data_IF_185301174528
#
_entry.id   IF_185301174528
#
_cell.length_a   1.000
_cell.length_b   1.000
_cell.length_c   1.000
_cell.angle_alpha   90.00
_cell.angle_beta   90.00
_cell.angle_gamma   90.00
#
_symmetry.space_group_name_H-M   'P 1'
#
loop_
_entity.id
_entity.type
_entity.pdbx_description
1 polymer ?
#
# COMPACT_ATOMS: atom_id res chain seq x y z
N UNK A 1 -81.98 -18.59 38.18
CA UNK A 1 -81.15 -17.94 39.74
C UNK A 1 -81.02 -16.33 38.88
N UNK A 2 -82.15 -15.37 38.78
CA UNK A 2 -81.61 -14.03 38.47
C UNK A 2 -80.96 -13.52 39.82
N UNK A 3 -80.25 -12.29 39.63
CA UNK A 3 -80.28 -10.64 40.36
C UNK A 3 -78.98 -10.08 39.78
N UNK A 4 -79.84 -9.01 39.19
CA UNK A 4 -79.11 -7.87 39.04
C UNK A 4 -77.66 -7.08 39.52
N UNK A 5 -77.38 -6.56 38.21
CA UNK A 5 -76.55 -5.37 38.30
C UNK A 5 -75.85 -4.49 39.84
N UNK A 6 -75.16 -3.99 39.63
CA UNK A 6 -74.65 -2.73 39.85
C UNK A 6 -73.64 -1.64 39.12
N UNK A 7 -74.02 -0.64 38.60
CA UNK A 7 -73.24 -0.17 37.73
C UNK A 7 -72.46 1.16 38.33
N UNK A 8 -71.66 2.11 36.97
CA UNK A 8 -70.99 3.04 37.13
C UNK A 8 -69.82 3.71 38.11
N UNK A 9 -68.61 3.49 37.49
CA UNK A 9 -67.88 5.21 37.80
C UNK A 9 -67.13 5.26 36.46
N UNK A 10 -67.42 6.05 35.53
CA UNK A 10 -66.89 6.85 35.05
C UNK A 10 -65.41 8.10 35.55
N UNK A 11 -63.96 7.75 34.93
CA UNK A 11 -62.85 8.87 35.38
C UNK A 11 -62.09 8.86 33.99
N UNK A 12 -62.97 10.02 33.17
CA UNK A 12 -62.06 10.73 32.63
C UNK A 12 -60.68 11.15 32.56
N UNK A 13 -59.52 11.14 32.18
CA UNK A 13 -58.53 11.84 32.28
C UNK A 13 -57.57 12.02 31.40
N UNK A 14 -57.55 13.08 30.01
CA UNK A 14 -57.25 13.26 28.74
C UNK A 14 -55.56 13.31 28.41
N UNK A 15 -54.88 13.24 27.67
CA UNK A 15 -53.57 12.68 27.24
C UNK A 15 -52.46 13.42 27.38
N UNK A 16 -51.67 12.59 27.98
CA UNK A 16 -50.14 13.15 28.41
C UNK A 16 -49.64 13.53 26.61
N UNK A 17 -49.21 15.12 26.12
CA UNK A 17 -48.80 15.03 25.06
C UNK A 17 -47.14 14.94 25.13
N UNK A 18 -46.87 14.82 24.15
CA UNK A 18 -45.54 15.17 23.98
C UNK A 18 -44.75 15.51 24.62
N UNK A 19 -43.35 14.79 24.43
CA UNK A 19 -42.30 15.03 25.25
C UNK A 19 -41.02 13.71 24.75
N UNK A 20 -39.96 13.68 24.29
CA UNK A 20 -39.22 14.54 23.61
C UNK A 20 -38.42 13.34 22.31
N UNK A 21 -39.01 14.37 20.70
CA UNK A 21 -38.07 13.93 19.98
C UNK A 21 -36.97 14.79 19.82
N UNK A 22 -35.46 14.45 20.84
CA UNK A 22 -34.27 15.34 20.52
C UNK A 22 -33.92 14.04 21.06
N UNK A 23 -33.62 12.73 19.99
CA UNK A 23 -31.97 12.05 19.97
C UNK A 23 -31.59 12.73 18.83
N UNK A 24 -30.96 13.74 18.57
CA UNK A 24 -30.57 13.99 17.77
C UNK A 24 -29.52 13.60 18.01
N UNK A 25 -29.03 12.09 17.28
CA UNK A 25 -28.04 11.36 16.82
C UNK A 25 -26.56 12.61 16.43
N UNK A 26 -26.36 13.08 17.90
CA UNK A 26 -24.86 13.36 17.54
C UNK A 26 -23.73 12.34 16.65
N UNK A 27 -23.53 12.99 15.65
CA UNK A 27 -22.61 11.47 14.75
C UNK A 27 -21.42 12.02 16.18
N UNK A 28 -21.34 10.28 16.85
CA UNK A 28 -21.02 9.75 17.58
C UNK A 28 -19.26 10.50 16.55
N UNK A 29 -18.10 11.23 16.91
CA UNK A 29 -16.88 11.49 16.68
C UNK A 29 -16.63 9.37 16.56
N UNK A 30 -16.68 8.76 15.42
CA UNK A 30 -16.52 7.56 15.14
C UNK A 30 -14.66 8.10 15.39
N UNK A 31 -14.03 7.09 16.06
CA UNK A 31 -12.48 7.16 16.09
C UNK A 31 -12.14 7.25 14.67
N UNK A 32 -11.99 8.30 13.70
CA UNK A 32 -10.80 7.78 12.54
C UNK A 32 -9.70 7.26 12.69
N UNK A 33 -9.14 6.63 11.71
CA UNK A 33 -7.42 6.02 12.22
C UNK A 33 -6.73 6.92 11.98
N UNK A 34 -6.11 7.13 12.72
CA UNK A 34 -5.08 8.06 12.64
C UNK A 34 -4.76 8.13 11.37
N UNK A 35 -4.24 9.75 10.44
CA UNK A 35 -4.13 10.05 8.63
C UNK A 35 -2.67 8.98 8.83
N UNK A 36 -2.66 8.56 7.59
CA UNK A 36 -1.56 7.72 7.02
C UNK A 36 -0.42 8.78 7.54
N UNK A 37 0.66 7.61 7.84
CA UNK A 37 2.26 8.81 8.24
C UNK A 37 2.79 9.45 6.99
N UNK A 38 2.84 11.08 7.23
CA UNK A 38 4.02 11.56 6.17
C UNK A 38 4.82 10.63 6.06
N UNK A 39 5.45 10.67 4.93
CA UNK A 39 6.43 10.16 4.23
C UNK A 39 7.58 11.07 4.70
N UNK A 40 9.16 10.69 5.16
CA UNK A 40 10.13 11.28 5.14
C UNK A 40 10.32 12.47 4.34
N UNK A 41 10.77 13.85 4.93
CA UNK A 41 10.98 14.90 4.10
C UNK A 41 11.84 14.89 3.55
N UNK A 42 11.85 14.95 2.03
CA UNK A 42 13.08 14.74 0.94
C UNK A 42 13.20 15.89 0.29
N UNK A 43 14.50 16.52 0.05
CA UNK A 43 14.74 17.67 -0.88
C UNK A 43 15.68 17.16 -2.17
N UNK A 44 14.22 17.49 -3.77
CA UNK A 44 14.67 16.76 -4.68
C UNK A 44 14.51 17.95 -5.65
N UNK A 45 15.52 17.98 -6.46
CA UNK A 45 15.58 18.67 -8.00
C UNK A 45 15.17 17.27 -8.66
N UNK A 46 13.99 18.09 -9.53
CA UNK A 46 13.61 17.33 -10.44
C UNK A 46 14.54 16.96 -11.34
N UNK A 47 14.90 15.42 -11.49
CA UNK A 47 15.54 14.48 -12.14
C UNK A 47 15.25 14.85 -14.13
N UNK A 48 16.66 15.20 -13.91
CA UNK A 48 17.27 15.12 -15.47
C UNK A 48 16.13 14.01 -16.17
N UNK A 49 15.31 13.76 -16.76
CA UNK A 49 14.74 12.90 -17.95
C UNK A 49 15.51 13.34 -19.49
N UNK A 50 15.67 11.96 -19.40
CA UNK A 50 16.13 11.36 -20.93
C UNK A 50 15.09 12.32 -22.02
N UNK A 51 15.62 11.85 -23.58
CA UNK A 51 14.94 12.78 -23.71
C UNK A 51 13.03 12.48 -24.15
N UNK A 52 12.26 13.47 -24.01
CA UNK A 52 10.93 13.43 -23.83
C UNK A 52 10.63 12.67 -24.57
N UNK A 53 10.69 12.01 -26.06
CA UNK A 53 10.47 11.26 -26.58
C UNK A 53 10.32 9.92 -26.41
N UNK A 54 11.35 10.13 -25.37
CA UNK A 54 11.59 8.08 -24.96
C UNK A 54 10.50 7.87 -24.00
N UNK A 55 9.81 8.93 -23.15
CA UNK A 55 8.45 8.60 -21.92
C UNK A 55 7.17 8.68 -22.96
N UNK A 56 6.38 7.83 -22.24
CA UNK A 56 5.06 7.68 -22.94
C UNK A 56 4.10 7.92 -22.01
N UNK A 57 4.44 8.21 -20.52
CA UNK A 57 3.13 8.67 -19.84
C UNK A 57 2.03 7.69 -19.11
N UNK A 58 2.14 8.54 -18.20
CA UNK A 58 1.08 7.46 -17.53
C UNK A 58 -0.50 6.63 -17.51
N UNK A 59 -0.92 6.98 -18.85
CA UNK A 59 -2.22 6.90 -19.31
C UNK A 59 -1.80 5.74 -20.38
N UNK A 60 -0.61 5.49 -20.65
CA UNK A 60 -0.31 4.09 -21.52
C UNK A 60 -0.02 3.16 -20.57
N UNK A 61 1.17 3.25 -19.62
CA UNK A 61 1.13 2.23 -18.59
C UNK A 61 -0.25 1.57 -18.42
N UNK A 62 -1.09 2.34 -18.08
CA UNK A 62 -2.43 1.94 -17.63
C UNK A 62 -3.49 1.06 -18.69
N UNK A 63 -3.16 1.05 -19.98
CA UNK A 63 -3.98 0.47 -20.77
C UNK A 63 -3.26 -1.53 -20.61
N UNK A 64 -2.34 -1.25 -20.29
CA UNK A 64 -1.59 -2.78 -19.98
C UNK A 64 -1.90 -3.31 -18.81
N UNK A 65 -1.69 -2.31 -17.61
CA UNK A 65 -1.49 -2.85 -16.04
C UNK A 65 -2.62 -2.50 -15.23
N UNK A 66 -3.55 -3.30 -15.92
CA UNK A 66 -5.42 -3.16 -15.59
C UNK A 66 -5.60 -3.75 -13.84
N UNK A 67 -4.94 -4.04 -13.33
CA UNK A 67 -4.92 -4.57 -11.71
C UNK A 67 -4.48 -3.16 -10.93
N UNK A 68 -3.91 -2.33 -11.71
CA UNK A 68 -3.36 -1.14 -11.17
C UNK A 68 -4.71 0.03 -11.67
N UNK A 69 -5.35 -0.31 -12.53
CA UNK A 69 -6.42 0.60 -13.19
C UNK A 69 -7.93 -0.26 -13.26
N UNK A 70 -9.00 0.79 -12.66
CA UNK A 70 -10.52 0.03 -12.41
C UNK A 70 -10.79 1.36 -13.73
N UNK A 71 -11.69 0.17 -14.73
CA UNK A 71 -11.87 0.99 -15.98
C UNK A 71 -12.72 2.80 -15.18
N UNK A 72 -13.51 2.34 -13.96
CA UNK A 72 -14.55 3.67 -13.72
C UNK A 72 -13.70 4.25 -12.63
N UNK A 73 -12.74 4.21 -12.02
CA UNK A 73 -11.72 4.79 -11.25
C UNK A 73 -10.45 4.85 -10.86
N UNK A 74 -9.47 5.78 -12.10
CA UNK A 74 -8.27 6.22 -12.59
C UNK A 74 -7.56 6.75 -10.80
N UNK A 75 -8.50 6.93 -9.64
CA UNK A 75 -8.19 7.31 -8.53
C UNK A 75 -7.44 5.86 -7.52
N UNK A 76 -7.86 4.44 -8.00
CA UNK A 76 -7.69 3.35 -7.35
C UNK A 76 -6.42 2.78 -7.75
N UNK A 77 -5.63 3.39 -8.50
CA UNK A 77 -4.58 2.84 -8.98
C UNK A 77 -3.32 2.46 -7.61
N UNK A 78 -2.83 2.04 -7.02
CA UNK A 78 -2.31 1.65 -6.01
C UNK A 78 -1.20 2.42 -5.68
N UNK A 79 -0.52 2.80 -6.70
CA UNK A 79 0.12 3.43 -6.55
C UNK A 79 -0.18 5.33 -6.26
N UNK A 80 -1.75 5.98 -6.78
CA UNK A 80 -2.14 6.68 -6.55
C UNK A 80 -2.45 7.03 -5.02
N UNK A 81 -2.34 6.21 -4.32
CA UNK A 81 -2.90 6.04 -2.81
C UNK A 81 -1.60 6.53 -2.03
N UNK A 82 -0.43 6.06 -2.33
CA UNK A 82 0.82 6.20 -1.72
C UNK A 82 1.39 8.13 -1.63
N UNK A 83 2.04 8.33 -0.62
CA UNK A 83 2.43 9.93 -0.70
C UNK A 83 3.31 9.73 -1.51
N UNK A 84 3.83 9.27 -2.45
CA UNK A 84 4.75 9.38 -3.83
C UNK A 84 4.60 10.00 -4.74
N UNK A 85 3.20 9.51 -5.10
CA UNK A 85 2.28 9.81 -6.04
C UNK A 85 1.62 11.36 -5.36
N UNK A 86 1.80 12.40 -4.23
CA UNK A 86 0.97 13.56 -4.24
C UNK A 86 2.36 14.26 -4.05
N UNK A 87 3.63 13.99 -4.65
CA UNK A 87 4.65 14.87 -4.31
C UNK A 87 4.49 15.75 -5.39
N UNK A 88 4.72 17.39 -5.49
CA UNK A 88 4.42 18.06 -6.25
C UNK A 88 5.54 18.99 -6.12
N UNK A 89 6.30 19.35 -7.41
CA UNK A 89 7.39 20.51 -8.28
C UNK A 89 6.59 20.89 -8.74
N UNK A 90 7.03 22.80 -8.44
CA UNK A 90 6.20 24.24 -9.13
C UNK A 90 5.04 23.79 -9.72
N UNK A 91 4.68 23.34 -8.11
CA UNK A 91 2.42 23.13 -8.45
C UNK A 91 2.64 22.06 -9.81
N UNK A 92 3.63 21.21 -10.20
CA UNK A 92 3.35 19.90 -11.03
C UNK A 92 3.17 18.92 -10.66
N UNK A 93 2.19 17.82 -10.79
CA UNK A 93 3.09 16.25 -10.14
C UNK A 93 4.41 15.93 -10.48
N UNK A 94 5.12 15.30 -9.55
CA UNK A 94 6.36 14.99 -9.93
C UNK A 94 7.11 13.49 -10.00
N UNK A 95 5.96 12.69 -9.40
CA UNK A 95 6.09 11.46 -9.61
C UNK A 95 5.42 10.81 -10.52
N UNK A 96 5.62 9.76 -11.04
CA UNK A 96 4.62 8.71 -12.00
C UNK A 96 5.45 7.14 -12.06
N UNK A 97 4.73 6.57 -12.92
CA UNK A 97 5.41 5.32 -13.10
C UNK A 97 7.29 5.46 -13.83
N UNK A 98 7.18 6.21 -14.79
CA UNK A 98 8.50 6.08 -15.45
C UNK A 98 9.60 6.61 -14.75
N UNK A 99 9.28 7.68 -13.02
CA UNK A 99 10.55 8.23 -12.25
C UNK A 99 11.11 6.72 -11.64
N UNK A 100 10.09 6.26 -11.45
CA UNK A 100 10.72 4.90 -10.90
C UNK A 100 11.48 3.65 -11.82
N UNK A 101 10.59 3.74 -13.02
CA UNK A 101 10.99 2.57 -13.53
C UNK A 101 12.06 3.25 -15.24
N UNK A 102 12.27 4.16 -14.80
CA UNK A 102 12.76 5.16 -15.95
C UNK A 102 11.72 4.90 -17.69
N UNK A 103 12.04 5.80 -18.71
CA UNK A 103 11.42 5.68 -19.98
C UNK A 103 10.81 4.60 -20.65
N UNK A 104 9.23 4.65 -20.45
CA UNK A 104 8.64 3.24 -20.84
C UNK A 104 8.99 2.93 -22.50
N UNK A 105 8.48 3.59 -23.40
CA UNK A 105 8.65 3.72 -24.64
C UNK A 105 9.13 2.28 -25.44
N UNK A 106 10.43 2.30 -24.97
CA UNK A 106 10.93 0.61 -26.17
C UNK A 106 10.16 0.03 -25.51
N UNK A 107 9.75 -0.78 -24.17
CA UNK A 107 8.52 -1.21 -23.55
C UNK A 107 7.43 -1.39 -23.90
N UNK A 108 6.97 -0.26 -24.18
CA UNK A 108 5.60 -0.06 -24.61
C UNK A 108 5.06 -0.59 -25.54
N UNK A 109 6.05 -0.23 -26.63
CA UNK A 109 6.38 -0.42 -28.20
C UNK A 109 6.38 -1.77 -28.66
N UNK A 110 7.43 -2.63 -27.75
CA UNK A 110 7.71 -3.97 -27.78
C UNK A 110 6.47 -4.39 -27.70
N UNK A 111 6.04 -4.35 -26.32
CA UNK A 111 4.75 -4.92 -25.60
C UNK A 111 3.81 -5.23 -26.65
N UNK A 112 3.46 -4.37 -27.31
CA UNK A 112 1.90 -4.26 -28.33
C UNK A 112 2.64 -5.51 -29.45
N UNK A 113 3.39 -4.86 -30.00
CA UNK A 113 4.33 -5.69 -31.61
C UNK A 113 4.23 -7.13 -30.78
N UNK A 114 4.73 -7.62 -29.48
CA UNK A 114 4.45 -8.84 -29.55
C UNK A 114 2.89 -9.70 -29.74
N UNK A 115 2.32 -9.36 -29.67
CA UNK A 115 0.45 -9.25 -29.75
C UNK A 115 0.26 -10.77 -28.62
N UNK A 116 0.22 -10.60 -27.60
CA UNK A 116 0.63 -11.75 -27.13
C UNK A 116 1.45 -12.93 -27.31
N UNK A 117 2.73 -12.65 -27.53
CA UNK A 117 3.70 -13.73 -27.53
C UNK A 117 4.36 -13.77 -26.23
N UNK A 118 4.74 -14.91 -25.39
CA UNK A 118 5.32 -14.85 -23.92
C UNK A 118 6.61 -14.86 -24.40
N UNK A 119 7.03 -14.81 -25.48
CA UNK A 119 8.80 -15.00 -25.37
C UNK A 119 8.89 -13.52 -25.75
N UNK A 120 8.56 -12.95 -26.71
CA UNK A 120 8.41 -11.16 -27.18
C UNK A 120 7.70 -10.43 -25.76
N UNK A 121 7.14 -10.33 -24.99
CA UNK A 121 6.51 -9.90 -24.11
C UNK A 121 7.59 -10.18 -22.57
N UNK A 122 7.61 -11.41 -22.75
CA UNK A 122 9.58 -11.82 -21.76
C UNK A 122 10.79 -10.68 -22.58
N UNK A 123 11.26 -10.84 -23.67
CA UNK A 123 11.88 -9.84 -24.63
C UNK A 123 11.97 -8.08 -24.09
N UNK A 124 10.36 -7.73 -24.34
CA UNK A 124 10.09 -6.53 -24.29
C UNK A 124 9.94 -5.75 -22.63
N UNK A 125 9.50 -7.25 -21.78
CA UNK A 125 10.13 -6.54 -20.03
C UNK A 125 11.32 -6.56 -19.98
N UNK A 126 12.14 -6.90 -20.51
CA UNK A 126 14.05 -6.46 -20.17
C UNK A 126 14.28 -4.96 -20.57
N UNK A 127 13.33 -4.10 -21.44
CA UNK A 127 13.66 -2.77 -22.35
C UNK A 127 13.03 -1.85 -21.18
N UNK A 128 12.86 -2.19 -19.85
CA UNK A 128 11.72 -1.34 -18.83
C UNK A 128 13.14 -1.69 -17.90
N UNK A 129 13.11 -0.54 -16.80
CA UNK A 129 13.65 -0.94 -15.32
C UNK A 129 12.66 -1.59 -14.49
N UNK A 130 12.91 -3.08 -14.01
CA UNK A 130 12.05 -3.54 -12.83
C UNK A 130 13.37 -3.86 -12.05
N UNK A 131 12.25 -4.20 -10.62
CA UNK A 131 13.11 -3.94 -9.57
C UNK A 131 13.86 -5.76 -9.27
N UNK A 132 14.12 -6.73 -10.37
CA UNK A 132 14.81 -7.73 -10.57
C UNK A 132 16.05 -7.50 -10.70
N UNK A 133 16.38 -6.88 -10.43
CA UNK A 133 18.50 -6.16 -10.53
C UNK A 133 18.99 -6.81 -8.99
N UNK A 134 20.31 -6.47 -9.10
CA UNK A 134 20.53 -6.79 -7.74
C UNK A 134 20.58 -5.53 -6.61
N UNK A 135 20.47 -5.46 -5.46
CA UNK A 135 20.04 -5.11 -4.41
C UNK A 135 20.89 -3.40 -4.28
N UNK A 136 21.57 -3.53 -4.82
CA UNK A 136 22.44 -2.07 -4.78
C UNK A 136 21.93 -1.29 -6.06
N UNK A 137 21.64 -1.71 -7.41
CA UNK A 137 20.92 -1.12 -8.47
C UNK A 137 19.67 -0.72 -8.26
N UNK A 138 18.37 -1.82 -7.07
CA UNK A 138 17.21 -1.50 -6.79
C UNK A 138 17.26 -0.15 -5.87
N UNK A 139 18.03 -0.61 -4.82
CA UNK A 139 18.42 0.58 -3.66
C UNK A 139 18.65 1.66 -4.32
N UNK A 140 19.48 1.76 -5.25
CA UNK A 140 20.39 2.60 -6.10
C UNK A 140 18.88 4.08 -6.71
N UNK A 141 17.57 3.26 -7.33
CA UNK A 141 16.75 4.06 -7.70
C UNK A 141 15.93 4.64 -6.58
N UNK A 142 15.76 3.59 -5.28
CA UNK A 142 15.12 4.81 -4.44
C UNK A 142 15.81 5.91 -4.04
N UNK A 143 17.68 5.89 -3.62
CA UNK A 143 18.37 6.84 -3.25
C UNK A 143 18.59 8.18 -4.21
N UNK A 144 18.26 8.10 -4.90
CA UNK A 144 17.97 9.36 -5.97
C UNK A 144 17.54 10.22 -5.14
N UNK A 145 16.55 9.75 -4.62
CA UNK A 145 15.38 11.24 -4.09
C UNK A 145 16.06 10.90 -2.22
N UNK A 146 15.99 9.76 -1.93
CA UNK A 146 15.60 9.54 -0.45
C UNK A 146 17.16 9.14 -0.08
N UNK A 147 18.35 10.48 -0.67
CA UNK A 147 19.88 10.10 0.11
C UNK A 147 19.73 11.36 0.95
N UNK A 148 18.46 12.44 0.69
CA UNK A 148 18.63 13.45 1.75
C UNK A 148 17.50 13.51 2.89
N UNK A 149 17.22 12.37 2.91
CA UNK A 149 16.39 11.92 4.24
C UNK A 149 16.88 11.39 5.14
N UNK A 150 16.79 11.74 6.82
CA UNK A 150 17.27 11.71 8.00
C UNK A 150 17.30 10.26 8.41
N UNK A 151 15.99 9.55 7.42
CA UNK A 151 15.22 8.13 7.46
C UNK A 151 16.52 6.99 6.96
N UNK A 152 16.72 7.27 5.29
CA UNK A 152 17.02 6.66 4.69
C UNK A 152 18.63 6.83 4.21
N UNK A 153 19.26 7.91 4.73
CA UNK A 153 20.36 8.45 4.09
C UNK A 153 21.82 7.64 3.78
N UNK A 154 21.57 6.73 5.23
CA UNK A 154 22.34 5.88 5.67
C UNK A 154 22.55 4.43 5.02
N UNK A 155 21.46 4.17 4.28
CA UNK A 155 21.04 2.98 3.99
C UNK A 155 21.93 2.15 2.66
N UNK A 156 22.72 2.67 2.10
CA UNK A 156 23.93 2.31 1.12
C UNK A 156 24.94 2.01 1.90
N UNK A 157 25.06 2.49 3.63
CA UNK A 157 26.27 1.30 4.37
C UNK A 157 25.36 0.62 5.03
N UNK A 158 24.08 0.35 5.31
CA UNK A 158 23.30 -0.63 6.32
C UNK A 158 23.59 -1.70 6.09
N UNK A 159 23.98 -2.75 7.48
CA UNK A 159 23.96 -4.28 7.62
C UNK A 159 22.87 -4.68 6.49
N UNK A 160 21.78 -4.45 6.04
CA UNK A 160 21.43 -4.69 4.77
C UNK A 160 21.54 -4.82 3.35
N UNK A 161 21.95 -3.86 3.22
CA UNK A 161 22.39 -3.26 1.65
C UNK A 161 23.79 -4.23 1.79
N UNK A 162 24.26 -4.77 2.52
CA UNK A 162 25.79 -5.26 2.71
C UNK A 162 25.61 -6.82 2.42
N UNK A 163 24.17 -7.40 2.47
CA UNK A 163 23.68 -8.64 2.65
C UNK A 163 22.53 -8.72 1.73
N UNK A 164 22.45 -7.78 0.44
CA UNK A 164 21.70 -8.09 -0.86
C UNK A 164 20.64 -7.81 -0.49
N UNK A 165 19.93 -6.97 0.41
CA UNK A 165 18.35 -6.60 0.89
C UNK A 165 18.67 -4.88 0.02
N UNK A 166 17.34 -4.94 -0.25
CA UNK A 166 16.77 -3.55 -1.18
C UNK A 166 15.60 -2.62 -0.46
N UNK A 167 15.06 -2.01 -0.37
CA UNK A 167 14.06 -0.98 -0.29
C UNK A 167 13.10 -2.07 -0.07
N UNK A 168 12.90 -2.60 -1.85
CA UNK A 168 11.77 -3.40 -2.77
C UNK A 168 11.52 -4.26 -1.96
N UNK A 169 12.00 -4.76 -0.89
CA UNK A 169 11.94 -6.29 -0.01
C UNK A 169 11.31 -6.13 0.88
N UNK A 170 11.27 -4.48 1.67
CA UNK A 170 10.65 -4.61 3.02
C UNK A 170 9.13 -3.74 2.33
N UNK A 171 9.49 -2.85 1.70
CA UNK A 171 8.86 -1.71 0.85
C UNK A 171 7.77 -1.53 -0.48
N UNK A 172 6.58 -1.43 -0.55
CA UNK A 172 5.62 -1.76 -2.06
C UNK A 172 5.18 -0.07 -2.51
N UNK A 173 5.84 0.13 -3.50
CA UNK A 173 5.10 1.31 -3.81
C UNK A 173 3.88 1.17 -4.75
N UNK A 174 3.34 0.09 -4.84
CA UNK A 174 1.82 -0.13 -5.46
C UNK A 174 1.49 -1.69 -4.48
N UNK A 175 0.88 -1.94 -3.83
CA UNK A 175 0.57 -3.11 -3.25
C UNK A 175 -0.16 -4.29 -4.23
N UNK A 176 0.50 -4.53 -5.20
CA UNK A 176 -0.29 -5.41 -5.79
C UNK A 176 0.48 -6.91 -5.89
N UNK A 177 -0.70 -7.62 -5.15
CA UNK A 177 -0.44 -9.36 -5.04
C UNK A 177 0.85 -9.85 -6.39
N UNK A 178 1.93 -10.19 -6.06
CA UNK A 178 2.48 -10.95 -7.26
C UNK A 178 1.26 -12.36 -7.85
N UNK A 179 1.45 -12.25 -8.89
CA UNK A 179 1.14 -13.23 -10.04
C UNK A 179 2.11 -14.37 -10.18
N UNK A 180 1.71 -14.81 -9.52
CA UNK A 180 2.88 -16.16 -9.25
C UNK A 180 2.39 -17.41 -10.31
N UNK A 181 3.14 -17.54 -11.16
CA UNK A 181 2.95 -18.47 -12.10
C UNK A 181 1.38 -18.97 -12.58
N UNK A 182 1.04 -18.33 -13.16
CA UNK A 182 -0.29 -18.87 -13.67
C UNK A 182 -0.11 -20.04 -14.36
N UNK A 183 0.50 -20.79 -14.78
CA UNK A 183 0.85 -22.11 -15.21
C UNK A 183 1.26 -22.86 -13.70
N UNK A 184 1.85 -22.52 -12.47
CA UNK A 184 1.88 -23.85 -11.97
C UNK A 184 1.27 -23.23 -10.20
N UNK A 185 0.29 -22.59 -10.75
CA UNK A 185 -0.73 -22.46 -9.22
C UNK A 185 -1.95 -23.25 -9.45
N UNK A 186 -3.01 -23.89 -8.40
CA UNK A 186 -3.88 -24.07 -8.81
C UNK A 186 -4.94 -22.90 -8.38
N UNK A 187 -5.19 -22.23 -9.57
CA UNK A 187 -6.21 -20.82 -10.12
C UNK A 187 -6.46 -21.42 -11.41
N UNK A 188 -7.89 -21.90 -11.31
CA UNK A 188 -8.75 -22.52 -12.71
C UNK A 188 -9.55 -21.20 -12.33
N UNK A 189 -10.29 -20.18 -11.91
CA UNK A 189 -10.91 -19.45 -12.26
C UNK A 189 -10.78 -17.86 -12.21
N UNK A 190 -11.35 -17.47 -13.05
CA UNK A 190 -11.28 -15.89 -13.43
C UNK A 190 -11.97 -14.54 -12.25
N UNK A 191 -12.08 -15.12 -11.25
CA UNK A 191 -12.38 -14.52 -10.31
C UNK A 191 -11.53 -14.72 -9.33
N UNK A 192 -10.16 -15.51 -9.50
CA UNK A 192 -8.82 -14.97 -9.01
C UNK A 192 -8.58 -14.05 -8.84
N UNK A 193 -8.66 -13.13 -10.14
CA UNK A 193 -8.45 -12.33 -10.78
C UNK A 193 -8.82 -10.54 -9.75
N UNK A 194 -10.05 -10.95 -9.35
CA UNK A 194 -10.96 -10.02 -8.66
C UNK A 194 -10.08 -10.01 -7.19
N UNK A 195 -9.61 -10.73 -6.86
CA UNK A 195 -9.15 -11.04 -5.36
C UNK A 195 -7.36 -10.50 -5.51
N UNK A 196 -6.87 -9.93 -6.43
CA UNK A 196 -5.95 -9.57 -6.83
C UNK A 196 -5.69 -7.77 -6.02
N UNK A 197 -6.72 -7.29 -5.77
CA UNK A 197 -6.57 -6.45 -5.17
C UNK A 197 -6.11 -6.08 -3.69
N UNK A 198 -5.72 -5.42 -3.48
CA UNK A 198 -5.46 -5.20 -1.70
C UNK A 198 -6.58 -5.54 -0.57
N UNK A 199 -6.97 -6.07 0.00
CA UNK A 199 -8.14 -6.03 0.49
C UNK A 199 -8.16 -4.59 1.92
N UNK A 200 -9.28 -3.72 1.78
CA UNK A 200 -9.05 -2.65 3.09
C UNK A 200 -8.44 -2.70 4.02
N UNK A 201 -8.84 -3.83 4.63
CA UNK A 201 -8.09 -3.84 5.90
C UNK A 201 -6.30 -4.03 5.58
N UNK A 202 -5.87 -4.17 4.32
CA UNK A 202 -4.65 -4.54 4.29
C UNK A 202 -3.89 -3.58 3.56
N UNK A 203 -4.83 -2.96 2.48
CA UNK A 203 -4.32 -1.53 1.96
C UNK A 203 -3.58 -0.79 3.14
N UNK A 204 -4.85 -0.31 3.98
CA UNK A 204 -4.53 0.63 5.37
C UNK A 204 -4.03 0.00 6.11
N UNK A 205 -3.24 -0.72 6.67
CA UNK A 205 -2.46 -1.34 6.96
C UNK A 205 -1.04 -0.76 6.07
N UNK A 206 -1.26 -1.32 5.08
CA UNK A 206 -0.03 -1.08 4.69
C UNK A 206 0.24 0.76 3.99
N UNK A 207 -0.62 1.84 3.76
CA UNK A 207 -0.58 2.89 4.25
C UNK A 207 0.05 3.64 5.24
N UNK A 208 -0.57 3.21 6.57
CA UNK A 208 -0.26 3.28 7.68
C UNK A 208 0.96 2.87 8.20
N UNK A 209 1.70 1.62 7.55
CA UNK A 209 3.06 1.20 7.97
C UNK A 209 3.74 1.59 7.50
N UNK A 210 4.30 3.27 6.32
CA UNK A 210 5.27 3.54 5.46
C UNK A 210 5.97 2.73 4.75
N UNK A 211 4.51 2.00 4.16
CA UNK A 211 4.25 1.20 3.11
C UNK A 211 5.02 -0.32 2.95
N UNK A 212 5.35 -0.76 3.88
CA UNK A 212 5.26 -2.10 3.82
C UNK A 212 4.88 -3.81 3.28
N UNK A 213 5.34 -3.86 2.91
CA UNK A 213 5.27 -5.32 2.31
C UNK A 213 4.13 -6.00 3.06
N UNK A 214 4.87 -6.18 4.82
CA UNK A 214 3.99 -6.94 5.59
C UNK A 214 4.14 -6.25 6.92
N UNK A 215 3.39 -6.37 8.09
CA UNK A 215 3.82 -5.59 9.55
C UNK A 215 4.59 -5.84 10.72
N UNK A 216 5.29 -5.54 11.06
CA UNK A 216 6.31 -5.88 12.00
C UNK A 216 5.65 -6.61 13.06
N UNK A 217 6.36 -7.75 13.84
CA UNK A 217 7.31 -8.19 13.43
C UNK A 217 7.24 -9.65 12.24
N UNK A 218 6.36 -9.75 11.89
CA UNK A 218 6.58 -10.92 10.85
C UNK A 218 7.16 -10.41 9.42
N UNK A 219 7.34 -8.79 9.10
CA UNK A 219 8.13 -8.63 8.08
C UNK A 219 9.41 -9.02 8.31
N UNK A 220 10.33 -8.82 9.92
CA UNK A 220 11.73 -8.80 9.89
C UNK A 220 11.73 -10.40 10.29
N UNK A 221 10.77 -11.09 10.54
CA UNK A 221 10.85 -13.13 10.65
C UNK A 221 11.04 -13.82 9.50
N UNK A 222 10.89 -12.57 8.44
CA UNK A 222 10.89 -13.58 6.88
C UNK A 222 12.59 -13.80 6.82
N UNK A 223 13.37 -13.44 7.49
CA UNK A 223 14.94 -13.30 7.37
C UNK A 223 14.92 -13.48 9.10
N UNK A 224 15.22 -12.74 9.92
CA UNK A 224 15.46 -12.72 11.57
C UNK A 224 15.13 -14.36 11.93
N UNK A 225 15.34 -14.94 11.48
CA UNK A 225 14.02 -16.72 12.06
C UNK A 225 15.14 -16.86 13.12
N UNK A 226 16.28 -16.37 13.67
CA UNK A 226 17.23 -16.40 14.90
C UNK A 226 16.24 -15.71 16.00
N UNK A 227 15.86 -14.43 15.47
CA UNK A 227 15.35 -13.28 16.46
C UNK A 227 13.86 -13.63 16.71
N UNK A 228 13.06 -14.64 15.83
CA UNK A 228 11.90 -15.26 16.27
C UNK A 228 11.89 -16.07 17.56
N UNK A 229 12.65 -17.31 16.94
CA UNK A 229 13.07 -18.38 18.16
C UNK A 229 13.24 -17.62 19.50
N UNK A 230 14.25 -16.22 19.62
CA UNK A 230 14.57 -15.43 20.99
C UNK A 230 13.30 -14.92 21.29
N UNK A 231 12.28 -14.27 20.51
CA UNK A 231 11.14 -13.61 21.10
C UNK A 231 9.97 -15.38 21.70
N UNK A 232 10.50 -16.32 21.28
CA UNK A 232 9.49 -17.54 21.56
C UNK A 232 9.90 -18.00 22.88
N UNK A 233 11.06 -17.23 23.83
CA UNK A 233 11.52 -17.58 25.03
C UNK A 233 10.42 -17.43 26.67
N UNK A 234 10.23 -17.68 27.53
CA UNK A 234 8.93 -17.46 28.27
C UNK A 234 9.46 -15.92 28.99
N UNK A 235 10.66 -15.29 28.23
CA UNK A 235 10.75 -13.72 29.27
C UNK A 235 10.87 -13.16 27.62
N UNK A 236 10.18 -12.44 27.20
CA UNK A 236 11.09 -11.39 26.00
C UNK A 236 10.17 -10.18 26.37
N UNK A 237 10.58 -9.15 25.29
CA UNK A 237 10.05 -8.11 25.53
C UNK A 237 8.75 -8.54 24.87
N UNK A 238 7.67 -7.47 24.66
CA UNK A 238 6.15 -7.55 24.22
C UNK A 238 6.31 -7.09 22.27
N UNK A 239 6.93 -7.67 21.91
CA UNK A 239 7.34 -7.62 20.34
C UNK A 239 6.05 -8.46 19.65
N UNK A 240 5.98 -9.54 20.37
CA UNK A 240 4.75 -10.83 19.66
C UNK A 240 3.55 -10.05 19.54
N UNK A 241 3.27 -9.53 20.77
CA UNK A 241 2.58 -8.80 21.24
C UNK A 241 1.31 -7.72 20.74
N UNK A 242 2.37 -7.13 19.95
CA UNK A 242 2.29 -5.81 19.36
C UNK A 242 2.29 -4.90 20.19
N UNK A 243 2.83 -4.72 21.27
CA UNK A 243 2.92 -3.45 22.10
C UNK A 243 4.27 -2.83 21.72
N UNK A 244 5.60 -3.50 21.41
CA UNK A 244 6.64 -2.72 20.66
C UNK A 244 6.91 -3.19 19.20
N UNK A 245 7.74 -2.87 18.68
CA UNK A 245 8.13 -2.87 17.33
C UNK A 245 9.85 -3.21 17.33
N UNK A 246 9.90 -3.68 16.48
CA UNK A 246 11.80 -4.01 15.86
C UNK A 246 12.38 -2.59 16.15
N UNK A 247 11.45 -1.55 15.29
CA UNK A 247 11.96 -0.60 15.00
C UNK A 247 11.85 0.77 16.15
N UNK A 248 11.10 0.02 17.08
CA UNK A 248 11.33 1.26 18.15
C UNK A 248 12.72 1.18 18.84
N UNK A 249 13.73 0.59 18.83
CA UNK A 249 14.76 0.39 18.93
C UNK A 249 16.26 -0.12 17.84
N UNK A 250 15.94 -0.14 16.75
CA UNK A 250 16.41 -0.61 15.77
C UNK A 250 16.22 0.15 14.49
N UNK A 251 17.48 0.87 13.95
CA UNK A 251 17.13 1.31 12.49
C UNK A 251 17.47 0.54 11.45
N UNK A 252 16.52 0.15 10.75
CA UNK A 252 16.63 -0.91 9.79
C UNK A 252 17.41 -0.41 8.27
N UNK A 253 17.36 1.05 8.45
CA UNK A 253 18.16 1.53 7.25
C UNK A 253 19.31 2.15 7.71
N UNK A 254 20.11 1.64 8.84
CA UNK A 254 21.51 1.99 9.04
C UNK A 254 21.52 3.57 9.92
N UNK A 255 22.46 3.54 10.71
CA UNK A 255 22.74 4.33 11.48
C UNK A 255 24.36 5.28 11.15
#
# INVERSE_FOLDING_TARGET
MNIQESAERSVTAWPVLVLAAIFVSAPAVAQRLPEPAHGPSISMKALPREPADQYTGIDRCGSCHKPEWVEYSPEYIEFRKTPHARIRVDGKPAMDCETCHGPGKAHSDAAEAAQGDDAKIAAANKLIFTFRGTAKENAARCLVCHTSSKQQEMFDHSGHLARGVSCNQCHTTHLVSQVRDISKGKLTNPQANLYQLPQLPEEVRWLHNSLLKEAQPGLCYTCHGTVQAQFALPVHHRVPEGLMKCTDCHTAHGS
#
